data_IF_106160714607
#
_entry.id   IF_106160714607
#
_cell.length_a   1.000
_cell.length_b   1.000
_cell.length_c   1.000
_cell.angle_alpha   90.00
_cell.angle_beta   90.00
_cell.angle_gamma   90.00
#
_symmetry.space_group_name_H-M   'P 1'
#
loop_
_entity.id
_entity.type
_entity.pdbx_description
1 polymer ?
#
# COMPACT_ATOMS: atom_id res chain seq x y z
N UNK A 1 1.25 -17.94 -15.66
CA UNK A 1 2.42 -18.91 -15.05
C UNK A 1 3.21 -17.99 -14.11
N UNK A 2 2.84 -17.39 -13.05
CA UNK A 2 3.87 -16.25 -12.19
C UNK A 2 4.70 -17.11 -11.27
N UNK A 3 6.17 -16.63 -11.62
CA UNK A 3 6.33 -16.77 -10.69
C UNK A 3 7.45 -15.70 -9.66
N UNK A 4 7.55 -15.68 -8.56
CA UNK A 4 7.90 -14.64 -7.52
C UNK A 4 9.36 -15.09 -6.72
N UNK A 5 10.17 -14.51 -6.04
CA UNK A 5 11.03 -14.79 -4.86
C UNK A 5 10.66 -14.93 -3.40
N UNK A 6 10.54 -16.22 -2.80
CA UNK A 6 9.81 -15.92 -1.44
C UNK A 6 11.00 -16.52 -0.36
N UNK A 7 10.72 -16.12 0.62
CA UNK A 7 11.59 -16.55 2.28
C UNK A 7 10.89 -17.69 2.89
N UNK A 8 11.67 -18.53 3.19
CA UNK A 8 11.01 -19.28 4.26
C UNK A 8 10.47 -18.88 5.34
N UNK A 9 9.25 -18.62 5.87
CA UNK A 9 8.69 -17.98 7.03
C UNK A 9 8.67 -16.03 6.97
N UNK A 10 9.40 -15.77 5.70
CA UNK A 10 9.12 -14.78 5.09
C UNK A 10 10.30 -14.19 5.84
N UNK A 11 11.39 -15.14 6.43
CA UNK A 11 12.61 -14.63 6.86
C UNK A 11 13.95 -14.38 5.52
N UNK A 12 13.70 -12.78 5.80
CA UNK A 12 14.96 -12.48 4.40
C UNK A 12 16.05 -12.69 4.79
N UNK A 13 17.00 -13.10 5.80
CA UNK A 13 17.87 -13.73 6.17
C UNK A 13 18.43 -14.77 5.53
N UNK A 14 17.36 -15.77 5.14
CA UNK A 14 17.52 -16.94 4.95
C UNK A 14 17.38 -17.68 2.78
N UNK A 15 18.04 -18.09 2.44
CA UNK A 15 17.82 -18.36 0.73
C UNK A 15 16.36 -18.19 0.61
N UNK A 16 16.35 -17.73 -0.66
CA UNK A 16 15.31 -17.52 -1.56
C UNK A 16 15.04 -18.52 -1.90
N UNK A 17 13.51 -18.43 -2.16
CA UNK A 17 12.98 -19.42 -2.73
C UNK A 17 12.28 -19.24 -3.97
N UNK A 18 12.34 -19.94 -4.81
CA UNK A 18 11.45 -19.17 -6.40
C UNK A 18 10.24 -20.01 -6.30
N UNK A 19 9.35 -18.98 -5.79
CA UNK A 19 7.62 -19.62 -5.47
C UNK A 19 7.12 -19.49 -7.49
N UNK A 20 6.15 -20.80 -8.01
CA UNK A 20 5.53 -20.71 -8.81
C UNK A 20 4.23 -21.42 -8.29
N UNK A 21 3.22 -20.24 -8.82
CA UNK A 21 2.00 -20.09 -8.86
C UNK A 21 1.47 -20.48 -10.22
N UNK A 22 0.31 -21.73 -10.09
CA UNK A 22 -0.50 -22.14 -11.12
C UNK A 22 -1.89 -22.77 -10.64
N UNK A 23 -2.84 -22.89 -11.11
CA UNK A 23 -3.89 -23.16 -11.24
C UNK A 23 -4.84 -23.70 -12.09
N UNK A 24 -5.33 -25.05 -11.68
CA UNK A 24 -6.57 -25.97 -12.45
C UNK A 24 -7.37 -25.66 -12.81
N UNK A 25 -8.19 -26.28 -14.02
CA UNK A 25 -9.88 -25.85 -13.84
C UNK A 25 -10.13 -27.39 -14.49
N UNK A 26 -11.51 -27.86 -14.27
CA UNK A 26 -12.11 -29.04 -14.74
C UNK A 26 -12.27 -28.95 -16.07
N UNK A 27 -12.87 -27.66 -16.84
CA UNK A 27 -12.81 -27.40 -18.31
C UNK A 27 -12.31 -26.27 -18.38
N UNK A 28 -12.16 -25.90 -19.80
CA UNK A 28 -11.65 -25.00 -20.75
C UNK A 28 -12.66 -23.41 -20.40
N UNK A 29 -14.24 -24.04 -20.07
CA UNK A 29 -15.03 -22.58 -20.35
C UNK A 29 -14.76 -21.86 -18.32
N UNK A 30 -14.09 -22.95 -17.73
CA UNK A 30 -14.19 -22.16 -16.62
C UNK A 30 -12.80 -21.55 -16.62
N UNK A 31 -12.22 -21.94 -17.06
CA UNK A 31 -10.16 -21.47 -17.38
C UNK A 31 -9.93 -19.86 -18.03
N UNK A 32 -11.58 -19.93 -19.34
CA UNK A 32 -11.65 -18.41 -19.80
C UNK A 32 -11.97 -17.74 -18.98
N UNK A 33 -13.19 -17.75 -17.94
CA UNK A 33 -13.56 -17.02 -17.34
C UNK A 33 -12.82 -16.46 -16.18
N UNK A 34 -11.88 -17.24 -15.87
CA UNK A 34 -11.07 -16.91 -14.82
C UNK A 34 -10.05 -16.11 -15.69
N UNK A 35 -9.12 -16.34 -16.99
CA UNK A 35 -8.44 -15.67 -17.48
C UNK A 35 -9.24 -13.76 -17.94
N UNK A 36 -10.21 -14.30 -18.05
CA UNK A 36 -11.10 -12.91 -18.32
C UNK A 36 -11.48 -12.24 -16.82
N UNK A 37 -11.18 -12.55 -16.14
CA UNK A 37 -11.65 -11.86 -14.71
C UNK A 37 -10.22 -11.12 -14.46
N UNK A 38 -8.92 -11.72 -14.43
CA UNK A 38 -7.79 -11.51 -14.06
C UNK A 38 -7.20 -10.25 -15.01
N UNK A 39 -7.86 -10.05 -16.58
CA UNK A 39 -7.33 -9.35 -17.52
C UNK A 39 -8.25 -7.77 -16.79
N UNK A 40 -9.04 -7.92 -16.33
CA UNK A 40 -10.13 -6.97 -16.29
C UNK A 40 -9.64 -6.24 -14.72
N UNK A 41 -8.88 -7.45 -13.67
CA UNK A 41 -8.56 -6.89 -12.35
C UNK A 41 -7.27 -6.19 -12.89
N UNK A 42 -6.79 -6.50 -13.58
CA UNK A 42 -5.39 -6.10 -14.23
C UNK A 42 -5.24 -4.69 -14.83
N UNK A 43 -6.47 -4.52 -15.13
CA UNK A 43 -6.72 -2.98 -15.39
C UNK A 43 -7.20 -1.94 -14.64
N UNK A 44 -7.67 -2.60 -13.75
CA UNK A 44 -8.23 -1.51 -12.32
C UNK A 44 -6.93 -1.98 -11.77
N UNK A 45 -5.79 -1.84 -11.03
CA UNK A 45 -5.03 -1.77 -10.77
C UNK A 45 -4.12 -0.48 -10.78
N UNK A 46 -4.47 0.47 -9.84
CA UNK A 46 -4.08 1.60 -8.66
C UNK A 46 -2.45 1.84 -9.49
N UNK A 47 -1.86 1.13 -9.22
CA UNK A 47 -0.64 1.26 -9.82
C UNK A 47 -0.49 1.92 -11.18
N UNK A 48 -1.06 0.88 -12.43
CA UNK A 48 -1.32 1.32 -13.64
C UNK A 48 -1.99 2.37 -13.75
N UNK A 49 -2.93 2.87 -13.07
CA UNK A 49 -4.09 4.11 -13.52
C UNK A 49 -3.01 5.30 -13.00
N UNK A 50 -2.05 4.72 -11.71
CA UNK A 50 -1.86 6.10 -11.20
C UNK A 50 -0.96 6.73 -11.54
N UNK A 51 0.04 5.40 -12.96
CA UNK A 51 1.08 6.15 -13.43
C UNK A 51 0.45 6.64 -15.06
N UNK A 52 -0.57 5.97 -15.33
CA UNK A 52 -1.10 6.32 -16.76
C UNK A 52 -1.85 7.86 -16.64
N UNK A 53 -2.42 8.04 -15.37
CA UNK A 53 -3.25 9.20 -14.84
C UNK A 53 -2.32 10.39 -14.34
N UNK A 54 -0.92 10.23 -14.57
CA UNK A 54 -0.10 11.09 -13.58
C UNK A 54 -0.50 11.30 -12.54
N UNK A 55 -1.00 10.51 -11.30
CA UNK A 55 -1.01 10.73 -10.22
C UNK A 55 0.01 10.65 -9.18
N UNK A 56 0.40 9.95 -9.30
CA UNK A 56 1.65 9.79 -8.03
C UNK A 56 3.40 8.99 -8.88
N UNK A 57 4.03 8.83 -8.19
CA UNK A 57 4.89 7.87 -8.63
C UNK A 57 5.67 7.61 -7.38
N UNK A 58 6.85 6.79 -7.61
CA UNK A 58 7.63 5.97 -6.73
C UNK A 58 8.95 6.36 -6.91
N UNK A 59 10.35 6.78 -6.17
CA UNK A 59 11.33 7.40 -6.28
C UNK A 59 12.31 6.40 -5.06
N UNK A 60 13.20 6.45 -5.68
CA UNK A 60 14.65 5.15 -4.85
C UNK A 60 15.24 5.84 -3.74
N UNK A 61 14.46 7.03 -3.43
CA UNK A 61 14.86 8.39 -2.17
C UNK A 61 14.17 8.04 -1.22
N UNK A 62 12.68 7.33 -1.79
CA UNK A 62 11.33 7.56 -0.33
C UNK A 62 11.14 6.08 -1.01
N UNK A 63 11.81 4.81 -0.72
CA UNK A 63 11.24 3.35 -1.05
C UNK A 63 10.22 3.44 0.28
N UNK A 64 8.76 3.27 -0.67
CA UNK A 64 7.41 2.93 -0.19
C UNK A 64 6.38 4.11 0.03
N UNK A 65 7.35 5.19 -0.07
CA UNK A 65 6.69 6.52 0.26
C UNK A 65 6.43 7.08 -1.11
N UNK A 66 5.15 7.50 -1.80
CA UNK A 66 5.02 7.83 -3.01
C UNK A 66 4.59 9.43 -3.16
N UNK A 67 5.12 9.91 -4.33
CA UNK A 67 5.31 11.33 -4.95
C UNK A 67 3.79 11.83 -5.30
N UNK A 68 3.03 12.59 -4.77
CA UNK A 68 1.81 12.91 -5.39
C UNK A 68 2.18 13.92 -6.44
N UNK A 69 1.61 13.80 -7.64
CA UNK A 69 1.28 14.33 -8.96
C UNK A 69 0.27 15.94 -8.69
N UNK A 70 0.49 16.55 -9.10
CA UNK A 70 -0.66 17.65 -9.18
C UNK A 70 -2.31 17.20 -8.91
N UNK A 71 -2.50 15.91 -10.14
CA UNK A 71 -3.33 15.18 -10.08
C UNK A 71 -3.96 14.68 -8.91
N UNK A 72 -2.99 13.75 -8.17
CA UNK A 72 -2.83 13.21 -6.96
C UNK A 72 -3.28 13.91 -5.99
N UNK A 73 -2.31 14.96 -5.91
CA UNK A 73 -2.74 16.17 -4.73
C UNK A 73 -3.84 16.58 -4.45
N UNK A 74 -4.67 16.66 -5.98
CA UNK A 74 -6.23 17.82 -5.49
C UNK A 74 -7.40 16.15 -5.52
N UNK A 75 -6.84 15.16 -5.71
CA UNK A 75 -7.85 13.97 -5.13
C UNK A 75 -7.27 14.19 -3.67
N UNK A 76 -5.94 13.64 -2.86
CA UNK A 76 -5.60 14.16 -1.59
C UNK A 76 -6.24 14.75 -1.26
N UNK A 77 -6.42 16.36 -1.30
CA UNK A 77 -6.27 17.69 -0.61
C UNK A 77 -8.17 17.31 -0.36
N UNK A 78 -8.85 17.00 -1.91
CA UNK A 78 -10.25 16.76 -1.36
C UNK A 78 -10.88 15.84 -0.60
N UNK A 79 -9.76 14.41 -0.14
CA UNK A 79 -10.41 13.60 1.04
C UNK A 79 -9.70 14.18 2.44
N UNK A 80 -9.17 14.74 2.07
CA UNK A 80 -8.72 15.52 3.39
C UNK A 80 -9.70 16.27 4.21
N UNK A 81 -9.98 17.48 2.99
CA UNK A 81 -11.38 18.31 3.36
C UNK A 81 -12.50 17.27 3.61
N UNK A 82 -12.81 16.46 3.21
CA UNK A 82 -14.09 15.82 3.51
C UNK A 82 -14.12 15.38 4.64
N UNK A 83 -12.64 14.74 4.97
CA UNK A 83 -12.53 14.53 6.77
C UNK A 83 -12.58 15.69 7.59
N UNK A 84 -12.22 16.37 7.44
CA UNK A 84 -12.17 18.03 8.59
C UNK A 84 -13.57 17.82 8.62
N UNK A 85 -14.75 17.86 7.43
CA UNK A 85 -15.73 18.61 7.35
C UNK A 85 -16.45 17.20 8.44
N UNK A 86 -16.45 16.15 8.69
CA UNK A 86 -16.45 14.93 9.34
C UNK A 86 -16.33 15.13 10.95
N UNK A 87 -14.91 15.97 11.45
CA UNK A 87 -13.75 16.27 12.37
C UNK A 87 -15.16 17.27 13.06
N UNK A 88 -15.63 18.47 12.12
CA UNK A 88 -16.71 19.55 12.86
C UNK A 88 -18.17 18.91 13.13
N UNK A 89 -18.87 17.65 12.29
CA UNK A 89 -20.12 17.46 12.36
C UNK A 89 -20.07 16.61 13.54
N UNK A 90 -18.71 15.98 13.80
CA UNK A 90 -18.96 14.68 15.29
C UNK A 90 -17.96 15.22 16.09
N UNK A 91 -18.25 17.13 16.51
CA UNK A 91 -17.78 17.52 17.65
C UNK A 91 -16.55 17.32 17.85
N UNK A 92 -15.34 16.83 16.85
CA UNK A 92 -13.73 16.67 16.83
C UNK A 92 -13.08 17.82 16.70
N UNK A 93 -11.99 18.05 17.98
CA UNK A 93 -11.48 18.91 17.78
C UNK A 93 -10.06 19.00 16.92
N UNK A 94 -9.79 19.53 16.15
CA UNK A 94 -8.55 19.35 15.60
C UNK A 94 -7.37 19.75 15.89
N UNK A 95 -5.73 18.80 16.48
CA UNK A 95 -4.97 19.59 17.00
C UNK A 95 -3.33 19.19 15.92
N UNK A 96 -2.53 20.25 15.70
CA UNK A 96 -1.45 19.42 15.31
C UNK A 96 -0.35 19.30 16.28
N UNK A 97 0.78 18.28 15.73
CA UNK A 97 1.52 17.69 16.61
C UNK A 97 2.76 17.60 15.78
N UNK A 98 4.16 17.54 16.31
CA UNK A 98 5.36 16.97 15.75
C UNK A 98 4.90 15.92 15.32
N UNK A 99 6.07 15.34 13.70
CA UNK A 99 6.37 14.26 13.37
C UNK A 99 7.49 13.90 14.24
N UNK A 100 8.13 14.26 15.15
CA UNK A 100 9.45 13.74 15.66
C UNK A 100 9.09 14.10 16.53
N UNK A 101 9.80 12.69 18.23
CA UNK A 101 9.38 13.24 19.32
C UNK A 101 10.73 12.27 19.99
N UNK A 102 11.06 12.93 21.26
CA UNK A 102 12.19 11.95 22.01
C UNK A 102 11.65 10.84 22.37
N UNK A 103 12.89 9.75 22.33
CA UNK A 103 12.66 8.32 22.37
C UNK A 103 11.98 8.44 23.38
N UNK A 104 11.97 8.99 23.89
CA UNK A 104 11.42 8.77 26.03
C UNK A 104 10.08 8.62 25.99
N UNK A 105 9.10 9.19 24.87
CA UNK A 105 7.72 9.29 24.86
C UNK A 105 7.45 7.56 23.82
N UNK A 106 8.39 7.19 23.18
CA UNK A 106 8.24 5.59 23.16
C UNK A 106 8.25 4.90 23.87
N UNK A 107 8.98 4.97 24.69
CA UNK A 107 8.91 4.34 26.08
C UNK A 107 7.63 4.16 26.92
N UNK A 108 7.44 5.59 27.49
CA UNK A 108 6.42 5.77 28.53
C UNK A 108 5.21 4.87 26.84
N UNK A 109 4.90 5.06 25.62
CA UNK A 109 3.68 4.56 25.52
C UNK A 109 3.78 3.16 25.04
N UNK A 110 4.90 2.29 25.51
CA UNK A 110 5.30 1.03 25.28
C UNK A 110 5.25 0.53 23.84
N UNK A 111 5.85 1.58 22.41
CA UNK A 111 6.07 1.29 21.67
C UNK A 111 7.35 0.79 21.32
N UNK A 112 8.13 1.39 21.92
CA UNK A 112 9.58 0.90 21.84
C UNK A 112 10.12 -0.83 22.16
N UNK A 113 8.92 -1.16 22.59
CA UNK A 113 9.41 -2.81 22.87
C UNK A 113 9.35 -3.64 21.88
N UNK A 114 7.99 -3.11 20.91
CA UNK A 114 7.26 -3.50 19.76
C UNK A 114 7.93 -3.46 18.32
N UNK A 115 8.04 -1.87 18.58
CA UNK A 115 8.56 -1.23 17.22
C UNK A 115 10.02 -0.92 16.79
N UNK A 116 10.74 -0.97 17.98
CA UNK A 116 12.34 -0.67 17.74
C UNK A 116 13.23 -1.85 16.26
N UNK A 117 13.39 -1.16 15.53
CA UNK A 117 13.75 -1.91 14.51
C UNK A 117 15.32 -2.64 15.19
N UNK A 118 14.84 -4.02 14.71
CA UNK A 118 15.92 -5.06 14.75
C UNK A 118 17.02 -5.14 13.99
#
# INVERSE_FOLDING_TARGET
MACNRSFWRGDVKREGLQRVYAISFPDNKQLREYQHRIEEAKKRDHRLLGANQSLFFFHHLSPGSCFFLPRGARIHNALVQYIREKYWEYEYEEVISPNIYNFDLWHTSGHAEHYKVR
#
